data_IF_896871842354
#
_entry.id   IF_896871842354
#
_cell.length_a   1.000
_cell.length_b   1.000
_cell.length_c   1.000
_cell.angle_alpha   90.00
_cell.angle_beta   90.00
_cell.angle_gamma   90.00
#
_symmetry.space_group_name_H-M   'P 1'
#
loop_
_entity.id
_entity.type
_entity.pdbx_description
1 polymer ?
#
# COMPACT_ATOMS: atom_id res chain seq x y z
N UNK A 1 -21.96 14.17 -8.87
CA UNK A 1 -21.99 14.11 -7.47
C UNK A 1 -21.00 14.33 -6.72
N UNK A 2 -20.64 15.07 -5.99
CA UNK A 2 -19.49 15.33 -5.15
C UNK A 2 -19.52 14.64 -3.83
N UNK A 3 -18.56 13.69 -4.13
CA UNK A 3 -18.63 12.57 -3.08
C UNK A 3 -17.64 13.20 -1.80
N UNK A 4 -18.30 13.23 -0.65
CA UNK A 4 -17.69 13.62 0.49
C UNK A 4 -16.67 12.90 1.43
N UNK A 5 -15.91 13.90 2.26
CA UNK A 5 -14.60 12.94 2.71
C UNK A 5 -15.07 11.70 3.00
N UNK A 6 -16.16 11.61 4.06
CA UNK A 6 -16.47 10.01 5.06
C UNK A 6 -16.81 9.35 4.31
N UNK A 7 -17.47 9.59 2.97
CA UNK A 7 -17.79 8.57 1.93
C UNK A 7 -16.54 7.90 0.59
N UNK A 8 -15.73 8.40 0.34
CA UNK A 8 -14.07 8.68 -0.28
C UNK A 8 -13.63 7.79 0.89
N UNK A 9 -13.49 7.90 2.29
CA UNK A 9 -13.04 6.91 2.94
C UNK A 9 -13.38 5.44 3.32
N UNK A 10 -15.05 5.59 2.77
CA UNK A 10 -15.70 4.32 3.80
C UNK A 10 -15.13 3.89 2.09
N UNK A 11 -15.56 4.16 1.39
CA UNK A 11 -15.04 3.27 -0.28
C UNK A 11 -13.71 2.81 -0.53
N UNK A 12 -12.39 3.64 -0.07
CA UNK A 12 -11.57 2.92 -0.15
C UNK A 12 -11.31 2.00 0.85
N UNK A 13 -11.88 2.34 2.26
CA UNK A 13 -11.53 1.04 3.26
C UNK A 13 -12.11 -0.23 2.78
N UNK A 14 -13.33 -0.15 2.00
CA UNK A 14 -13.95 -1.06 1.61
C UNK A 14 -13.81 -2.23 0.76
N UNK A 15 -12.99 -1.40 -0.03
CA UNK A 15 -11.99 -2.10 -1.14
C UNK A 15 -11.52 -3.30 -0.55
N UNK A 16 -10.30 -3.12 0.43
CA UNK A 16 -9.92 -3.62 0.74
C UNK A 16 -10.41 -5.07 1.66
N UNK A 17 -11.67 -5.06 2.02
CA UNK A 17 -12.61 -6.17 1.81
C UNK A 17 -12.36 -7.23 1.78
N UNK A 18 -12.42 -8.78 2.48
CA UNK A 18 -11.92 -10.25 2.17
C UNK A 18 -10.41 -9.86 1.96
N UNK A 19 -9.38 -9.03 2.31
CA UNK A 19 -7.94 -9.48 1.63
C UNK A 19 -7.60 -8.89 3.42
N UNK A 20 -7.12 -9.91 3.99
CA UNK A 20 -7.46 -9.79 6.02
C UNK A 20 -6.07 -8.83 5.94
N UNK A 21 -4.90 -9.47 5.73
CA UNK A 21 -3.83 -8.34 5.80
C UNK A 21 -3.64 -6.88 5.32
N UNK A 22 -4.20 -6.91 3.88
CA UNK A 22 -4.59 -5.42 3.57
C UNK A 22 -5.32 -4.83 3.87
N UNK A 23 -6.47 -5.25 4.50
CA UNK A 23 -7.50 -4.77 5.09
C UNK A 23 -6.65 -4.26 6.90
N UNK A 24 -6.41 -4.66 7.58
CA UNK A 24 -5.57 -4.69 8.56
C UNK A 24 -4.57 -3.55 8.50
N UNK A 25 -3.42 -3.59 7.62
CA UNK A 25 -2.60 -2.76 7.61
C UNK A 25 -2.73 -1.45 7.30
N UNK A 26 -3.92 -1.16 5.99
CA UNK A 26 -4.19 0.00 5.61
C UNK A 26 -5.33 0.80 6.66
N UNK A 27 -5.58 -0.13 7.46
CA UNK A 27 -7.06 0.78 8.35
C UNK A 27 -6.06 0.90 9.51
N UNK A 28 -5.03 0.20 9.98
CA UNK A 28 -4.37 0.49 10.85
C UNK A 28 -3.16 1.87 10.64
N UNK A 29 -2.72 1.70 9.43
CA UNK A 29 -1.87 3.00 9.06
C UNK A 29 -2.88 4.59 8.82
N UNK A 30 -3.83 4.28 8.49
CA UNK A 30 -4.56 5.29 8.63
C UNK A 30 -5.24 5.93 9.70
N UNK A 31 -5.93 4.87 10.80
CA UNK A 31 -6.38 5.56 12.38
C UNK A 31 -5.09 6.17 12.90
N UNK A 32 -3.70 5.01 12.81
CA UNK A 32 -2.62 5.68 13.30
C UNK A 32 -1.86 6.65 13.11
N UNK A 33 -1.91 7.44 11.99
CA UNK A 33 -1.77 8.39 11.33
C UNK A 33 -3.12 9.68 11.75
N UNK A 34 -4.18 9.66 11.80
CA UNK A 34 -5.31 10.28 12.71
C UNK A 34 -5.61 11.72 12.01
N UNK A 35 -4.89 11.95 10.92
CA UNK A 35 -4.73 12.91 9.97
C UNK A 35 -5.53 13.04 8.85
N UNK A 36 -7.06 13.96 8.96
CA UNK A 36 -7.50 14.15 8.13
C UNK A 36 -7.12 14.40 6.87
N UNK A 37 -6.14 15.00 6.88
CA UNK A 37 -5.49 16.13 5.56
C UNK A 37 -4.79 15.11 4.67
N UNK A 38 -4.22 14.04 5.11
CA UNK A 38 -3.68 12.62 4.28
C UNK A 38 -4.66 12.37 3.87
N UNK A 39 -4.73 12.61 2.09
CA UNK A 39 -5.28 11.61 1.10
C UNK A 39 -4.59 10.21 0.76
N UNK A 40 -5.31 9.23 0.82
CA UNK A 40 -4.59 7.69 0.89
C UNK A 40 -5.56 7.09 -0.59
N UNK A 41 -5.50 6.17 -1.32
CA UNK A 41 -5.98 5.45 -2.14
C UNK A 41 -5.46 3.72 -1.93
N UNK A 42 -6.59 3.47 -1.78
CA UNK A 42 -6.42 1.73 -1.57
C UNK A 42 -6.19 0.92 -3.57
N UNK A 43 -5.38 -0.07 -3.34
CA UNK A 43 -5.52 -0.50 -4.63
C UNK A 43 -5.71 0.62 -5.86
N UNK A 44 -3.82 1.18 -5.73
CA UNK A 44 -3.77 2.04 -7.02
C UNK A 44 -3.16 1.56 -8.19
N UNK A 45 -3.82 1.49 -9.56
CA UNK A 45 -2.79 1.06 -10.87
C UNK A 45 -2.04 2.14 -10.58
N UNK A 46 -0.85 1.30 -10.86
CA UNK A 46 1.03 2.12 -11.57
C UNK A 46 1.19 1.81 -12.61
N UNK A 47 1.53 2.70 -13.67
CA UNK A 47 2.24 2.23 -14.66
C UNK A 47 3.78 1.99 -14.18
N UNK A 48 4.58 1.19 -14.70
CA UNK A 48 5.25 0.66 -15.09
C UNK A 48 6.20 0.34 -15.85
N UNK A 49 7.38 -0.15 -16.33
CA UNK A 49 7.95 0.10 -17.51
C UNK A 49 7.40 -1.53 -18.70
N UNK A 50 8.18 -1.31 -19.52
CA UNK A 50 7.37 -1.78 -20.99
C UNK A 50 6.13 -1.87 -21.13
N UNK A 51 5.70 -0.87 -20.52
CA UNK A 51 3.56 -1.10 -20.47
C UNK A 51 2.84 -2.03 -19.80
N UNK A 52 3.83 -2.39 -18.42
CA UNK A 52 3.55 -3.00 -17.60
C UNK A 52 2.79 -2.74 -16.30
N UNK A 53 1.23 -2.62 -15.94
CA UNK A 53 0.43 -2.18 -14.70
C UNK A 53 0.83 -2.98 -13.70
N UNK A 54 1.13 -2.69 -12.72
CA UNK A 54 0.67 -3.03 -11.35
C UNK A 54 0.01 -2.65 -10.32
N UNK A 55 -0.79 -2.92 -9.46
CA UNK A 55 -1.52 -3.02 -8.38
C UNK A 55 -0.43 -2.67 -7.22
N UNK A 56 -0.71 -1.31 -6.64
CA UNK A 56 0.12 -0.92 -4.88
C UNK A 56 -1.50 -1.09 -4.00
N UNK A 57 -0.73 -2.10 -2.95
CA UNK A 57 -2.26 -2.15 -1.23
C UNK A 57 -2.45 -0.65 -0.99
N UNK A 58 -1.48 0.16 -1.02
CA UNK A 58 -2.27 1.72 -0.53
C UNK A 58 -0.99 2.93 -1.41
N UNK A 59 -1.58 3.68 -1.41
CA UNK A 59 -1.13 4.94 -2.08
C UNK A 59 -1.02 5.93 -1.49
N UNK A 60 0.33 6.86 -0.85
CA UNK A 60 -0.06 8.27 -0.43
C UNK A 60 0.53 9.52 -1.23
N UNK A 61 -0.81 10.38 -2.03
CA UNK A 61 -0.15 11.02 -3.01
C UNK A 61 0.56 11.72 -2.59
N UNK A 62 0.61 12.73 -1.47
CA UNK A 62 1.34 13.60 -0.75
C UNK A 62 2.76 13.51 -0.78
N UNK A 63 3.40 12.31 -0.27
CA UNK A 63 4.68 12.13 -0.20
C UNK A 63 5.28 10.85 -1.44
N UNK A 64 4.20 10.83 -2.34
CA UNK A 64 4.54 9.69 -3.52
C UNK A 64 5.02 8.33 -2.84
N UNK A 65 4.52 8.26 -1.88
CA UNK A 65 4.80 7.04 -1.43
C UNK A 65 3.60 5.57 -1.59
N UNK A 66 4.27 4.05 -1.90
CA UNK A 66 3.07 3.06 -2.09
C UNK A 66 3.41 2.35 -1.11
N UNK A 67 2.90 1.75 -0.70
CA UNK A 67 2.91 0.39 0.43
C UNK A 67 1.90 -1.02 -0.26
N UNK A 68 3.22 -1.78 -0.38
CA UNK A 68 2.61 -3.35 -0.69
C UNK A 68 2.82 -4.28 0.46
N UNK A 69 1.80 -5.23 0.66
CA UNK A 69 1.52 -6.24 1.30
C UNK A 69 2.23 -7.49 0.99
N UNK A 70 3.08 -8.04 1.57
CA UNK A 70 4.02 -9.68 0.66
C UNK A 70 3.19 -10.47 1.76
N UNK A 71 1.87 -11.27 1.16
CA UNK A 71 1.52 -12.73 1.65
C UNK A 71 2.17 -13.95 0.99
N UNK A 72 2.29 -14.55 2.21
CA UNK A 72 2.93 -15.94 2.15
C UNK A 72 2.56 -16.50 0.37
N UNK A 73 1.16 -16.48 -0.01
CA UNK A 73 1.34 -16.74 -1.68
C UNK A 73 1.94 -16.12 -2.83
N UNK A 74 1.73 -14.72 -2.18
CA UNK A 74 2.52 -14.29 -3.29
C UNK A 74 4.34 -14.35 -3.53
N UNK A 75 5.30 -14.59 -2.16
CA UNK A 75 6.27 -15.08 -2.53
C UNK A 75 6.69 -15.88 -3.57
N UNK A 76 6.70 -16.89 -3.82
CA UNK A 76 6.40 -17.97 -4.85
C UNK A 76 6.61 -17.16 -6.70
N UNK A 77 5.94 -16.03 -6.86
CA UNK A 77 6.64 -15.69 -7.88
C UNK A 77 7.20 -14.55 -7.71
N UNK A 78 7.43 -13.88 -6.68
CA UNK A 78 8.07 -12.54 -6.45
C UNK A 78 9.06 -12.27 -6.55
N UNK A 79 10.40 -13.11 -6.48
CA UNK A 79 11.79 -13.19 -6.35
C UNK A 79 12.56 -12.68 -8.00
N UNK A 80 11.87 -13.22 -8.66
CA UNK A 80 12.82 -12.81 -10.21
C UNK A 80 12.31 -11.33 -11.05
N UNK A 81 10.61 -11.03 -10.66
CA UNK A 81 9.85 -10.15 -11.10
C UNK A 81 10.48 -8.53 -10.16
N UNK A 82 10.34 -9.07 -8.92
CA UNK A 82 10.90 -7.68 -7.82
C UNK A 82 12.23 -6.97 -8.40
N UNK A 83 13.22 -7.77 -8.80
CA UNK A 83 15.08 -6.62 -8.85
C UNK A 83 14.40 -5.72 -10.48
N UNK A 84 13.22 -6.50 -11.16
CA UNK A 84 13.22 -5.29 -12.32
C UNK A 84 12.12 -4.19 -11.80
N UNK A 85 11.00 -4.33 -11.06
CA UNK A 85 9.86 -3.65 -10.73
C UNK A 85 10.89 -2.39 -10.04
N UNK A 86 11.46 -2.27 -9.45
CA UNK A 86 11.66 -1.16 -8.25
C UNK A 86 12.76 -0.33 -8.97
N UNK A 87 13.35 -0.27 -10.25
CA UNK A 87 14.03 0.40 -10.71
C UNK A 87 12.99 1.64 -11.42
N UNK A 88 11.62 1.18 -11.74
CA UNK A 88 10.85 2.28 -12.81
C UNK A 88 10.58 3.23 -11.97
N UNK A 89 9.64 2.40 -10.60
CA UNK A 89 9.41 3.52 -9.52
C UNK A 89 9.67 4.17 -8.87
N UNK A 90 10.98 4.35 -8.91
CA UNK A 90 12.36 5.20 -8.37
C UNK A 90 12.64 6.28 -9.75
N UNK A 91 12.56 5.96 -10.88
CA UNK A 91 12.79 6.78 -12.01
C UNK A 91 11.48 8.23 -11.90
N UNK A 92 10.57 7.48 -11.44
CA UNK A 92 9.30 8.79 -11.41
C UNK A 92 9.52 9.77 -9.80
N UNK A 93 10.21 8.97 -8.79
CA UNK A 93 10.25 9.78 -7.90
C UNK A 93 9.38 9.28 -6.34
N UNK A 94 8.75 8.38 -6.88
CA UNK A 94 8.00 7.87 -5.46
C UNK A 94 8.82 6.41 -5.04
N UNK A 95 8.39 5.95 -3.75
CA UNK A 95 8.92 5.36 -2.80
C UNK A 95 7.81 4.40 -2.65
N UNK A 96 8.75 3.12 -2.85
CA UNK A 96 7.76 1.76 -2.21
C UNK A 96 8.16 1.27 -1.03
N UNK A 97 7.35 1.07 -0.02
CA UNK A 97 7.54 0.49 1.25
C UNK A 97 6.86 -0.97 1.17
N UNK A 98 7.47 -1.77 1.94
CA UNK A 98 7.34 -3.25 1.56
C UNK A 98 6.29 -3.94 3.34
N UNK A 99 5.35 -4.63 3.64
CA UNK A 99 5.33 -5.18 5.22
C UNK A 99 4.63 -6.60 4.50
N UNK A 100 5.90 -7.34 5.03
CA UNK A 100 5.94 -8.90 5.06
C UNK A 100 4.87 -9.51 6.03
N UNK A 101 3.79 -9.71 6.01
CA UNK A 101 2.28 -10.53 6.37
C UNK A 101 2.57 -11.78 6.80
N UNK A 102 3.91 -12.56 6.15
CA UNK A 102 3.99 -13.82 6.72
C UNK A 102 5.02 -13.55 8.54
N UNK A 103 5.45 -12.51 9.21
CA UNK A 103 5.59 -12.33 9.91
C UNK A 103 4.82 -12.32 11.69
N UNK A 104 4.99 -12.52 12.78
CA UNK A 104 4.64 -12.87 13.81
C UNK A 104 4.11 -11.05 13.76
N UNK A 105 3.05 -11.04 14.61
CA UNK A 105 2.20 -9.66 14.27
C UNK A 105 2.96 -8.49 15.46
N UNK A 106 3.77 -8.94 16.50
CA UNK A 106 4.46 -7.58 16.79
C UNK A 106 5.66 -7.15 15.87
N UNK A 107 6.41 -8.03 15.10
CA UNK A 107 7.16 -7.55 13.71
C UNK A 107 6.13 -6.74 12.65
N UNK A 108 5.07 -7.60 12.08
CA UNK A 108 3.94 -6.61 11.50
C UNK A 108 3.80 -5.77 11.63
N UNK A 109 3.58 -5.00 13.07
CA UNK A 109 2.93 -4.01 13.73
C UNK A 109 4.09 -3.05 14.01
N UNK A 110 5.72 -3.31 14.39
CA UNK A 110 7.00 -2.72 13.77
C UNK A 110 6.98 -2.00 12.86
N UNK A 111 7.18 -2.61 11.56
CA UNK A 111 7.00 -2.22 10.80
C UNK A 111 6.43 -1.40 10.31
N UNK A 112 4.34 -1.36 10.55
CA UNK A 112 3.50 -0.33 10.02
C UNK A 112 3.71 0.75 11.35
N UNK A 113 4.12 0.77 11.89
CA UNK A 113 4.82 2.13 13.04
C UNK A 113 6.28 2.41 12.73
N UNK A 114 6.94 2.34 11.80
CA UNK A 114 7.94 2.96 10.74
C UNK A 114 7.84 3.74 10.05
N UNK A 115 6.28 3.00 9.38
CA UNK A 115 6.24 3.73 8.29
C UNK A 115 4.77 5.22 8.54
N UNK A 116 4.29 5.35 10.08
CA UNK A 116 3.47 6.48 10.37
C UNK A 116 4.56 7.26 11.05
N UNK A 117 5.59 7.04 11.61
CA UNK A 117 6.27 8.05 12.25
C UNK A 117 7.06 8.71 11.31
#
# INVERSE_FOLDING_TARGET
>A
MIIDKKEFLLRQIAKTNKKNHENYVVTRIIHKLDDLTVKFITQQYVKRAENRIALTDLYLPQISLHVEIDEAHHKKIVREDLVKQADIINATGHTIERIDATLPLDKFNERIDIIVN
#
